data_IF_296415149241
#
_entry.id   IF_296415149241
#
_cell.length_a   1.000
_cell.length_b   1.000
_cell.length_c   1.000
_cell.angle_alpha   90.00
_cell.angle_beta   90.00
_cell.angle_gamma   90.00
#
_symmetry.space_group_name_H-M   'P 1'
#
loop_
_entity.id
_entity.type
_entity.pdbx_description
1 polymer ?
#
# COMPACT_ATOMS: atom_id res chain seq x y z
N UNK A 1 9.90 21.90 92.49
CA UNK A 1 9.47 23.16 92.09
C UNK A 1 9.10 22.94 91.03
N UNK A 2 7.60 22.52 90.64
CA UNK A 2 6.50 23.70 91.02
C UNK A 2 6.63 24.25 89.45
N UNK A 3 5.56 23.88 88.07
CA UNK A 3 4.60 24.21 87.85
C UNK A 3 3.76 23.33 86.85
N UNK A 4 2.66 22.66 86.65
CA UNK A 4 1.27 23.08 86.49
C UNK A 4 1.32 23.48 84.76
N UNK A 5 0.64 22.68 83.99
CA UNK A 5 -1.18 22.42 84.09
C UNK A 5 -1.29 23.14 82.48
N UNK A 6 -2.00 22.38 82.33
CA UNK A 6 -3.71 21.98 81.86
C UNK A 6 -4.15 21.87 80.04
N UNK A 7 -4.64 20.94 80.08
CA UNK A 7 -5.77 20.74 79.37
C UNK A 7 -6.12 21.75 77.99
N UNK A 8 -6.54 21.08 76.91
CA UNK A 8 -7.95 21.01 76.33
C UNK A 8 -8.00 20.71 75.00
N UNK A 9 -8.57 19.54 75.11
CA UNK A 9 -9.38 18.65 74.08
C UNK A 9 -10.26 19.53 73.20
N UNK A 10 -10.56 19.01 71.97
CA UNK A 10 -11.50 19.69 71.13
C UNK A 10 -11.31 19.35 70.18
N UNK A 11 -11.76 17.99 69.13
CA UNK A 11 -12.90 17.53 68.52
C UNK A 11 -13.27 17.27 66.95
N UNK A 12 -12.86 16.29 66.87
CA UNK A 12 -13.33 15.14 65.77
C UNK A 12 -14.61 16.15 65.22
N UNK A 13 -14.46 16.76 63.89
CA UNK A 13 -15.63 16.58 63.16
C UNK A 13 -14.93 16.95 61.77
N UNK A 14 -14.42 16.26 60.56
CA UNK A 14 -14.55 16.50 59.54
C UNK A 14 -14.56 15.33 58.89
N UNK A 15 -14.60 14.28 59.33
CA UNK A 15 -14.56 13.18 58.72
C UNK A 15 -15.87 12.55 57.44
N UNK A 16 -16.42 13.23 57.23
CA UNK A 16 -17.59 12.37 56.95
C UNK A 16 -18.10 13.40 55.49
N UNK A 17 -17.67 14.70 55.16
CA UNK A 17 -18.05 15.06 53.67
C UNK A 17 -17.02 14.31 52.44
N UNK A 18 -15.77 13.61 52.44
CA UNK A 18 -15.01 13.50 51.48
C UNK A 18 -15.42 12.29 51.10
N UNK A 19 -16.00 11.13 51.59
CA UNK A 19 -15.97 9.81 50.99
C UNK A 19 -17.02 10.05 49.82
N UNK A 20 -18.28 10.84 49.66
CA UNK A 20 -19.29 10.60 48.93
C UNK A 20 -19.05 11.11 47.67
N UNK A 21 -18.09 11.81 47.22
CA UNK A 21 -17.66 12.36 45.67
C UNK A 21 -16.74 11.10 45.04
N UNK A 22 -16.25 10.64 45.80
CA UNK A 22 -15.03 9.43 45.13
C UNK A 22 -15.64 8.47 44.67
N UNK A 23 -16.41 7.62 45.22
CA UNK A 23 -17.26 7.01 44.81
C UNK A 23 -18.42 6.80 43.46
N UNK A 24 -18.89 8.02 43.70
CA UNK A 24 -19.53 8.89 42.37
C UNK A 24 -18.61 8.52 40.81
N UNK A 25 -17.24 8.74 40.92
CA UNK A 25 -16.33 9.34 39.86
C UNK A 25 -15.98 7.86 39.47
N UNK A 26 -15.40 6.27 40.45
CA UNK A 26 -15.41 5.44 39.69
C UNK A 26 -16.20 4.38 39.40
N UNK A 27 -18.01 4.72 40.17
CA UNK A 27 -18.89 3.95 39.47
C UNK A 27 -19.59 4.19 37.77
N UNK A 28 -18.60 5.41 37.42
CA UNK A 28 -19.05 5.76 35.94
C UNK A 28 -17.98 5.27 34.89
N UNK A 29 -16.81 5.26 35.76
CA UNK A 29 -15.90 4.61 34.59
C UNK A 29 -15.60 3.31 34.94
N UNK A 30 -16.24 2.53 35.68
CA UNK A 30 -16.48 1.07 35.83
C UNK A 30 -17.47 0.69 35.02
N UNK A 31 -18.80 1.02 34.89
CA UNK A 31 -20.02 1.07 33.49
C UNK A 31 -19.24 1.13 32.34
N UNK A 32 -18.11 2.00 32.09
CA UNK A 32 -17.75 2.29 30.56
C UNK A 32 -16.84 1.04 30.15
N UNK A 33 -15.73 0.51 31.02
CA UNK A 33 -15.24 -0.30 30.96
C UNK A 33 -15.55 -1.49 30.89
N UNK A 34 -16.94 -2.09 31.46
CA UNK A 34 -17.73 -3.47 31.17
C UNK A 34 -18.26 -3.17 30.01
N UNK A 35 -18.75 -1.92 29.60
CA UNK A 35 -19.86 -1.81 28.16
C UNK A 35 -18.40 -2.24 27.24
N UNK A 36 -17.03 -2.02 27.05
CA UNK A 36 -15.98 -2.31 26.05
C UNK A 36 -15.82 -3.49 25.62
N UNK A 37 -15.95 -4.28 27.22
CA UNK A 37 -15.32 -5.62 27.31
C UNK A 37 -16.94 -6.69 27.06
N UNK A 38 -18.14 -6.22 27.46
CA UNK A 38 -19.22 -7.22 26.73
C UNK A 38 -19.94 -7.09 25.70
N UNK A 39 -20.05 -8.22 24.84
CA UNK A 39 -21.12 -8.17 23.52
C UNK A 39 -22.19 -7.70 23.59
N UNK A 40 -22.10 -6.77 22.44
CA UNK A 40 -23.10 -5.66 22.19
C UNK A 40 -24.67 -6.60 21.96
N UNK A 41 -25.06 -7.04 23.00
CA UNK A 41 -26.39 -8.50 22.18
C UNK A 41 -28.01 -8.02 22.29
N UNK A 42 -27.86 -5.99 22.19
CA UNK A 42 -29.51 -5.91 22.15
C UNK A 42 -29.27 -4.07 21.34
N UNK A 43 -30.44 -3.86 20.78
CA UNK A 43 -30.73 -2.68 20.10
C UNK A 43 -30.06 -1.37 21.20
N UNK A 44 -30.49 -1.76 21.96
CA UNK A 44 -30.94 -0.29 22.95
C UNK A 44 -29.14 -0.18 23.45
N UNK A 45 -28.19 -1.56 23.97
CA UNK A 45 -26.84 -1.12 24.04
C UNK A 45 -25.60 -0.30 23.07
N UNK A 46 -26.28 -1.09 22.06
CA UNK A 46 -25.48 -0.11 20.71
C UNK A 46 -26.03 1.68 20.88
N UNK A 47 -26.90 1.83 20.83
CA UNK A 47 -27.36 3.25 21.47
C UNK A 47 -27.06 3.64 22.43
N UNK A 48 -27.13 3.04 23.85
CA UNK A 48 -26.01 3.88 24.73
C UNK A 48 -24.35 3.47 24.55
N UNK A 49 -23.93 2.91 23.65
CA UNK A 49 -22.57 3.28 23.29
C UNK A 49 -21.94 4.54 22.58
N UNK A 50 -22.97 4.22 21.18
CA UNK A 50 -23.06 5.27 20.65
C UNK A 50 -22.96 6.84 20.43
N UNK A 51 -24.06 6.85 22.23
CA UNK A 51 -23.92 8.20 22.89
C UNK A 51 -22.73 8.38 23.30
N UNK A 52 -21.55 7.27 23.68
CA UNK A 52 -20.35 8.16 24.21
C UNK A 52 -19.29 8.21 22.84
N UNK A 53 -19.33 7.86 21.76
CA UNK A 53 -18.71 7.49 20.93
C UNK A 53 -19.34 7.34 19.73
N UNK A 54 -19.70 8.94 19.29
CA UNK A 54 -20.75 8.99 18.39
C UNK A 54 -19.79 8.67 16.46
N UNK A 55 -18.95 8.99 16.92
CA UNK A 55 -17.98 9.41 16.05
C UNK A 55 -17.47 8.47 15.22
N UNK A 56 -17.67 6.71 15.91
CA UNK A 56 -16.87 5.71 15.82
C UNK A 56 -17.64 4.77 14.36
N UNK A 57 -16.64 4.44 13.48
CA UNK A 57 -17.55 3.81 12.73
C UNK A 57 -17.74 2.37 12.58
N UNK A 58 -17.18 1.83 13.56
CA UNK A 58 -16.47 0.97 13.84
C UNK A 58 -17.56 0.19 14.31
N UNK A 59 -18.29 0.83 15.52
CA UNK A 59 -19.55 1.06 15.97
C UNK A 59 -20.95 0.90 15.62
N UNK A 60 -20.83 1.72 14.83
CA UNK A 60 -22.02 2.23 13.81
C UNK A 60 -21.88 0.59 12.62
N UNK A 61 -21.10 0.26 12.33
CA UNK A 61 -20.94 -1.00 11.41
C UNK A 61 -20.98 -2.47 12.25
N UNK A 62 -20.89 -2.20 13.77
CA UNK A 62 -21.23 -3.38 14.37
C UNK A 62 -23.01 -3.24 14.28
N UNK A 63 -22.96 -2.72 14.61
CA UNK A 63 -25.03 -2.18 15.11
C UNK A 63 -25.68 -2.27 14.06
N UNK A 64 -24.86 -1.76 12.29
CA UNK A 64 -25.35 -2.75 11.23
C UNK A 64 -25.54 -3.85 10.86
N UNK A 65 -24.48 -4.30 11.39
CA UNK A 65 -24.16 -6.26 11.31
C UNK A 65 -25.06 -7.19 12.01
N UNK A 66 -25.32 -6.30 13.24
CA UNK A 66 -26.30 -6.70 14.24
C UNK A 66 -27.79 -7.18 13.51
N UNK A 67 -28.44 -5.89 12.93
CA UNK A 67 -29.67 -6.19 12.42
C UNK A 67 -29.41 -6.64 11.08
N UNK A 68 -28.20 -7.20 10.74
CA UNK A 68 -28.15 -7.97 9.34
C UNK A 68 -28.00 -9.86 9.75
N UNK A 69 -27.86 -9.75 10.98
CA UNK A 69 -28.00 -11.51 11.62
C UNK A 69 -29.35 -11.47 11.95
N UNK A 70 -30.34 -10.47 12.12
CA UNK A 70 -31.68 -10.69 12.85
C UNK A 70 -32.35 -10.65 11.08
N UNK A 71 -32.27 -10.50 10.07
CA UNK A 71 -32.41 -10.43 8.95
C UNK A 71 -32.89 -8.93 8.40
N UNK A 72 -32.89 -8.51 9.19
CA UNK A 72 -33.77 -6.71 9.00
C UNK A 72 -32.60 -5.78 8.16
N UNK A 73 -32.88 -6.19 6.79
CA UNK A 73 -31.88 -5.21 6.41
C UNK A 73 -32.12 -3.78 6.30
N UNK A 74 -33.32 -3.45 6.07
CA UNK A 74 -33.77 -1.84 6.15
C UNK A 74 -33.14 -0.94 7.31
N UNK A 75 -33.86 -1.92 8.41
CA UNK A 75 -32.85 -1.33 9.57
C UNK A 75 -31.53 -1.17 9.67
N UNK A 76 -31.09 -2.02 8.92
CA UNK A 76 -29.47 -1.58 8.82
C UNK A 76 -28.97 -0.88 7.71
N UNK A 77 -29.97 -0.57 6.99
CA UNK A 77 -29.98 0.53 6.13
C UNK A 77 -29.79 1.78 6.54
N UNK A 78 -30.86 2.18 7.39
CA UNK A 78 -31.24 3.39 8.53
C UNK A 78 -30.17 3.57 9.56
N UNK A 79 -29.59 2.61 10.06
CA UNK A 79 -28.93 2.40 10.65
C UNK A 79 -27.39 3.29 10.12
N UNK A 80 -26.94 2.88 8.96
CA UNK A 80 -25.83 3.48 8.08
C UNK A 80 -26.15 5.14 7.80
N UNK A 81 -27.42 5.46 7.30
CA UNK A 81 -27.85 6.47 6.78
C UNK A 81 -27.56 7.52 7.93
N UNK A 82 -28.61 7.49 9.26
CA UNK A 82 -27.96 8.10 10.74
C UNK A 82 -26.70 8.09 11.12
N UNK A 83 -25.99 7.32 10.85
CA UNK A 83 -23.85 7.07 10.94
C UNK A 83 -23.75 8.01 9.93
N UNK A 84 -23.90 8.12 9.06
CA UNK A 84 -23.43 9.56 7.60
C UNK A 84 -24.10 10.51 8.08
N UNK A 85 -25.26 10.91 9.27
CA UNK A 85 -25.46 12.18 9.50
C UNK A 85 -24.75 12.55 10.85
N UNK A 86 -24.66 11.53 11.64
CA UNK A 86 -24.32 11.92 13.00
C UNK A 86 -23.01 11.57 13.00
N UNK A 87 -21.91 11.09 12.66
CA UNK A 87 -20.25 11.19 12.42
C UNK A 87 -20.25 12.65 12.17
N UNK A 88 -19.50 13.41 12.55
CA UNK A 88 -18.87 14.57 12.27
C UNK A 88 -18.38 14.74 10.82
N UNK A 89 -18.05 16.21 9.86
CA UNK A 89 -17.84 16.21 9.27
C UNK A 89 -16.64 15.68 8.89
N UNK A 90 -15.44 16.34 9.92
CA UNK A 90 -14.38 16.39 9.89
C UNK A 90 -13.62 14.62 10.03
N UNK A 91 -14.44 13.99 10.56
CA UNK A 91 -14.03 12.19 10.76
C UNK A 91 -14.05 11.76 9.10
N UNK A 92 -13.38 11.95 7.85
CA UNK A 92 -13.99 11.99 6.23
C UNK A 92 -13.68 10.51 6.49
N UNK A 93 -12.39 9.68 7.10
CA UNK A 93 -12.16 8.22 6.84
C UNK A 93 -13.34 7.22 7.70
N UNK A 94 -13.47 7.47 9.19
CA UNK A 94 -14.59 7.46 9.46
C UNK A 94 -16.55 7.03 8.52
N UNK A 95 -16.82 8.23 7.87
CA UNK A 95 -17.75 8.06 7.15
C UNK A 95 -17.57 7.64 5.78
N UNK A 96 -16.55 7.91 5.27
CA UNK A 96 -16.18 6.62 4.14
C UNK A 96 -16.27 4.93 4.61
N UNK A 97 -16.27 4.78 5.78
CA UNK A 97 -16.49 3.03 6.21
C UNK A 97 -17.81 3.11 6.41
N UNK A 98 -18.27 3.74 6.59
CA UNK A 98 -19.98 3.94 6.83
C UNK A 98 -20.18 3.72 5.51
N UNK A 99 -20.04 4.44 4.28
CA UNK A 99 -20.42 4.45 2.83
C UNK A 99 -20.02 2.88 2.42
N UNK A 100 -18.93 2.69 3.03
CA UNK A 100 -18.13 1.21 1.83
C UNK A 100 -18.88 -0.06 2.55
N UNK A 101 -19.85 0.42 4.03
CA UNK A 101 -20.34 -0.88 4.73
C UNK A 101 -21.64 -1.05 4.07
N UNK A 102 -22.77 0.40 3.67
CA UNK A 102 -23.77 0.64 3.13
C UNK A 102 -23.63 0.41 2.01
N UNK A 103 -22.51 0.29 0.73
CA UNK A 103 -22.08 -0.58 -0.19
C UNK A 103 -22.72 -1.96 -0.14
N UNK A 104 -21.89 -2.54 0.53
CA UNK A 104 -21.81 -3.81 1.03
C UNK A 104 -23.14 -4.53 1.15
N UNK A 105 -24.15 -4.16 2.10
CA UNK A 105 -25.00 -4.24 2.76
C UNK A 105 -25.85 -3.88 1.23
N UNK A 106 -26.09 -2.86 -0.08
CA UNK A 106 -26.28 -3.23 -0.79
C UNK A 106 -26.24 -4.20 -2.18
N UNK A 107 -24.88 -4.30 -2.21
CA UNK A 107 -24.29 -5.13 -3.02
C UNK A 107 -24.81 -6.86 -3.00
N UNK A 108 -24.96 -6.99 -1.25
CA UNK A 108 -25.56 -7.87 -0.81
C UNK A 108 -26.89 -8.75 -1.12
N UNK A 109 -27.65 -7.38 -0.63
CA UNK A 109 -28.95 -7.46 -0.33
C UNK A 109 -29.99 -6.51 -1.66
N UNK A 110 -29.46 -5.89 -2.13
CA UNK A 110 -29.75 -4.44 -3.35
C UNK A 110 -30.09 -4.80 -4.14
N UNK A 111 -30.65 -3.78 -5.28
CA UNK A 111 -31.32 -4.30 -6.97
C UNK A 111 -29.95 -2.83 -7.64
N UNK A 112 -29.45 -3.89 -8.75
CA UNK A 112 -28.49 -2.58 -9.59
C UNK A 112 -28.54 -1.53 -9.34
N UNK A 113 -29.82 -1.04 -9.42
CA UNK A 113 -30.13 0.47 -9.09
C UNK A 113 -29.73 0.92 -7.89
N UNK A 114 -29.79 0.26 -6.64
CA UNK A 114 -29.55 0.71 -5.62
C UNK A 114 -28.62 0.90 -5.31
N UNK A 115 -27.12 -0.04 -5.43
CA UNK A 115 -26.12 -0.14 -5.55
C UNK A 115 -25.51 1.20 -6.44
N UNK A 116 -25.92 1.28 -7.49
CA UNK A 116 -25.63 2.49 -8.24
C UNK A 116 -25.89 3.71 -8.14
N UNK A 117 -27.25 3.75 -7.35
CA UNK A 117 -27.65 5.20 -6.61
C UNK A 117 -26.84 5.68 -5.10
N UNK A 118 -26.49 4.17 -4.45
CA UNK A 118 -25.35 4.49 -3.28
C UNK A 118 -24.10 4.98 -3.65
N UNK A 119 -23.40 4.23 -4.64
CA UNK A 119 -22.41 4.30 -5.25
C UNK A 119 -22.11 5.96 -5.82
N UNK A 120 -22.99 6.65 -6.59
CA UNK A 120 -22.83 7.80 -6.67
C UNK A 120 -23.03 8.83 -5.65
N UNK A 121 -24.07 8.64 -4.85
CA UNK A 121 -24.07 9.26 -3.77
C UNK A 121 -22.51 9.21 -2.47
N UNK A 122 -22.47 8.19 -2.35
CA UNK A 122 -20.84 8.01 -1.85
C UNK A 122 -19.71 8.42 -2.48
N UNK A 123 -19.43 8.62 -3.58
CA UNK A 123 -18.70 9.48 -4.52
C UNK A 123 -18.53 10.92 -4.63
N UNK A 124 -19.72 11.29 -4.26
CA UNK A 124 -19.86 12.96 -4.57
C UNK A 124 -19.99 13.34 -3.22
N UNK A 125 -19.91 12.34 -1.90
CA UNK A 125 -19.47 13.11 -0.89
C UNK A 125 -18.20 12.51 -0.29
N UNK A 126 -17.35 12.10 -0.33
CA UNK A 126 -15.84 11.65 -0.42
C UNK A 126 -14.89 11.42 -1.47
N UNK A 127 -13.65 11.06 -1.68
CA UNK A 127 -12.61 11.13 -3.02
C UNK A 127 -13.31 9.80 -3.48
N UNK A 128 -13.69 10.99 -4.74
CA UNK A 128 -14.24 9.24 -5.99
C UNK A 128 -13.33 8.54 -5.99
N UNK A 129 -11.97 9.12 -6.22
CA UNK A 129 -10.97 8.10 -6.52
C UNK A 129 -11.05 6.77 -5.48
N UNK A 130 -11.13 7.09 -4.13
CA UNK A 130 -11.03 5.99 -3.18
C UNK A 130 -12.54 5.06 -3.46
N UNK A 131 -13.64 6.23 -3.35
CA UNK A 131 -14.67 4.94 -3.38
C UNK A 131 -15.00 3.74 -4.86
N UNK A 132 -13.91 4.78 -6.04
CA UNK A 132 -13.77 3.60 -7.32
C UNK A 132 -13.26 2.37 -6.79
N UNK A 133 -12.03 2.62 -6.35
CA UNK A 133 -10.85 1.45 -6.09
C UNK A 133 -12.03 0.75 -4.97
N UNK A 134 -12.43 1.18 -3.61
CA UNK A 134 -13.21 0.49 -2.34
C UNK A 134 -14.75 -0.66 -3.67
N UNK A 135 -15.41 0.21 -4.47
CA UNK A 135 -16.18 -0.44 -5.18
C UNK A 135 -15.64 -1.70 -5.96
N UNK A 136 -14.48 -1.52 -6.66
CA UNK A 136 -14.33 -2.70 -7.22
C UNK A 136 -13.59 -3.99 -6.39
N UNK A 137 -13.44 -3.39 -5.20
CA UNK A 137 -13.08 -4.43 -4.32
C UNK A 137 -14.11 -5.63 -3.77
N UNK A 138 -15.03 -4.22 -3.93
CA UNK A 138 -16.86 -5.83 -2.70
C UNK A 138 -17.11 -6.01 -4.07
N UNK A 139 -17.16 -5.69 -5.34
CA UNK A 139 -17.37 -6.25 -6.44
C UNK A 139 -16.47 -8.21 -6.35
N UNK A 140 -15.41 -7.84 -6.42
CA UNK A 140 -14.72 -8.90 -6.84
C UNK A 140 -14.42 -9.59 -5.04
N UNK A 141 -14.91 -9.12 -4.21
CA UNK A 141 -14.81 -10.00 -3.08
C UNK A 141 -16.31 -10.77 -3.04
N UNK A 142 -17.45 -9.73 -3.27
CA UNK A 142 -18.86 -10.39 -3.88
C UNK A 142 -19.16 -11.35 -5.16
N UNK A 143 -17.68 -11.59 -5.85
CA UNK A 143 -17.81 -12.44 -6.86
C UNK A 143 -18.31 -11.85 -8.11
N UNK A 144 -18.72 -10.43 -8.34
CA UNK A 144 -19.42 -10.12 -9.03
C UNK A 144 -18.46 -9.46 -10.44
N UNK A 145 -17.98 -10.73 -11.09
CA UNK A 145 -16.55 -10.10 -12.10
C UNK A 145 -17.00 -9.37 -12.80
N UNK A 146 -18.35 -9.19 -13.44
CA UNK A 146 -18.75 -8.80 -14.72
C UNK A 146 -18.95 -7.28 -14.37
N UNK A 147 -19.56 -7.29 -13.09
CA UNK A 147 -20.11 -5.93 -12.51
C UNK A 147 -18.74 -4.61 -12.39
N UNK A 148 -17.27 -5.26 -11.80
CA UNK A 148 -16.28 -5.08 -12.08
C UNK A 148 -15.67 -4.74 -13.33
N UNK A 149 -15.43 -5.85 -14.07
CA UNK A 149 -14.84 -5.55 -15.64
C UNK A 149 -16.21 -4.25 -16.26
N UNK A 150 -17.28 -4.46 -15.77
CA UNK A 150 -17.88 -3.08 -16.57
C UNK A 150 -17.69 -1.70 -15.63
N UNK A 151 -16.98 -1.92 -14.77
CA UNK A 151 -17.30 -0.30 -13.81
C UNK A 151 -15.56 -0.10 -14.21
N UNK A 152 -14.55 -0.83 -14.58
CA UNK A 152 -13.14 -0.51 -14.90
C UNK A 152 -13.17 0.82 -16.14
N UNK A 153 -13.94 0.04 -17.15
CA UNK A 153 -13.56 1.79 -18.18
C UNK A 153 -14.09 2.70 -17.84
N UNK A 154 -15.30 3.03 -17.01
CA UNK A 154 -15.74 4.22 -16.67
C UNK A 154 -15.18 4.50 -15.28
N UNK A 155 -14.11 3.94 -14.45
CA UNK A 155 -13.58 4.45 -13.71
C UNK A 155 -12.33 4.97 -14.40
N UNK A 156 -11.67 4.40 -15.44
CA UNK A 156 -10.85 5.01 -16.15
C UNK A 156 -10.68 6.00 -17.12
N UNK A 157 -12.29 6.03 -17.58
CA UNK A 157 -12.59 7.64 -18.42
C UNK A 157 -12.55 8.41 -17.37
N UNK A 158 -12.51 8.51 -16.11
CA UNK A 158 -12.50 9.56 -15.11
C UNK A 158 -11.44 9.58 -14.46
N UNK A 159 -10.50 9.29 -14.68
CA UNK A 159 -9.20 9.15 -13.80
C UNK A 159 -8.09 8.42 -14.55
N UNK A 160 -8.25 9.00 -15.80
CA UNK A 160 -7.08 8.40 -17.17
C UNK A 160 -5.45 8.71 -16.38
N UNK A 161 -5.88 9.62 -15.49
CA UNK A 161 -4.23 10.09 -15.77
C UNK A 161 -3.55 9.29 -14.19
N UNK A 162 -4.54 8.74 -13.79
CA UNK A 162 -4.37 8.33 -12.07
C UNK A 162 -3.53 6.54 -12.61
N UNK A 163 -2.03 6.23 -12.11
CA UNK A 163 -1.29 4.99 -13.00
C UNK A 163 -1.95 4.26 -11.91
N UNK A 164 -2.68 4.23 -10.63
CA UNK A 164 -3.23 3.21 -9.51
C UNK A 164 -4.26 2.22 -9.88
N UNK A 165 -5.23 3.15 -10.58
CA UNK A 165 -6.12 3.04 -11.64
C UNK A 165 -5.91 1.78 -12.76
N UNK A 166 -4.82 1.97 -13.04
CA UNK A 166 -4.43 1.18 -14.77
C UNK A 166 -4.06 0.30 -14.08
N UNK A 167 -3.03 0.09 -13.22
CA UNK A 167 -2.42 -0.77 -12.54
C UNK A 167 -3.34 -2.28 -11.93
N UNK A 168 -4.64 -1.28 -11.40
CA UNK A 168 -5.86 -2.06 -10.31
C UNK A 168 -6.33 -2.67 -11.63
N UNK A 169 -6.68 -2.84 -13.18
CA UNK A 169 -7.15 -2.92 -14.44
C UNK A 169 -6.34 -3.89 -14.56
N UNK A 170 -5.13 -3.80 -14.81
CA UNK A 170 -4.12 -5.12 -15.42
C UNK A 170 -4.11 -6.08 -14.35
N UNK A 171 -3.81 -5.91 -12.99
CA UNK A 171 -4.16 -6.76 -12.04
C UNK A 171 -4.60 -7.31 -12.09
N UNK A 172 -5.80 -7.12 -11.93
CA UNK A 172 -7.74 -7.72 -12.38
C UNK A 172 -7.82 -8.36 -13.53
N UNK A 173 -7.46 -8.07 -15.03
CA UNK A 173 -7.71 -8.76 -15.96
C UNK A 173 -6.36 -9.99 -15.59
N UNK A 174 -5.08 -9.87 -15.09
CA UNK A 174 -5.12 -11.14 -14.68
C UNK A 174 -5.51 -12.29 -14.04
N UNK A 175 -5.77 -12.11 -12.83
CA UNK A 175 -6.79 -12.70 -11.96
C UNK A 175 -7.67 -13.50 -12.92
N UNK A 176 -8.38 -13.03 -13.50
CA UNK A 176 -9.61 -13.28 -13.94
C UNK A 176 -9.59 -13.70 -15.53
N UNK A 177 -8.15 -14.59 -16.04
CA UNK A 177 -7.80 -15.06 -17.07
C UNK A 177 -7.89 -14.47 -18.13
N UNK A 178 -8.10 -12.82 -18.02
CA UNK A 178 -8.46 -11.90 -19.51
C UNK A 178 -6.60 -11.26 -19.73
N UNK A 179 -6.16 -12.25 -20.50
CA UNK A 179 -4.72 -11.59 -20.78
C UNK A 179 -4.66 -10.90 -21.96
N UNK A 180 -5.56 -11.41 -22.73
CA UNK A 180 -5.42 -10.40 -24.18
C UNK A 180 -5.87 -8.89 -23.93
N UNK A 181 -6.77 -8.71 -22.82
CA UNK A 181 -7.49 -7.36 -22.47
C UNK A 181 -6.19 -6.72 -21.29
N UNK A 182 -5.46 -7.42 -20.70
CA UNK A 182 -4.67 -6.73 -19.92
C UNK A 182 -3.14 -6.22 -20.61
N UNK A 183 -2.81 -6.98 -21.81
CA UNK A 183 -2.27 -6.84 -22.64
C UNK A 183 -2.31 -5.47 -23.64
N UNK A 184 -3.62 -5.14 -23.78
CA UNK A 184 -4.33 -3.95 -24.41
C UNK A 184 -4.05 -3.03 -23.89
N UNK A 185 -4.12 -3.02 -21.75
CA UNK A 185 -3.96 -1.71 -21.24
C UNK A 185 -2.79 -1.58 -21.76
N UNK A 186 -1.80 -1.89 -21.92
CA UNK A 186 -0.36 -1.57 -22.05
C UNK A 186 -0.07 -0.20 -22.56
N UNK A 187 -0.41 -0.66 -24.20
CA UNK A 187 -0.79 0.64 -24.44
C UNK A 187 -1.21 1.80 -24.75
N UNK A 188 -2.44 1.63 -23.92
CA UNK A 188 -3.85 2.52 -23.71
C UNK A 188 -3.14 3.03 -22.31
N UNK A 189 -2.86 2.59 -21.39
CA UNK A 189 -2.26 3.60 -20.15
C UNK A 189 -1.06 4.64 -20.97
N UNK A 190 -0.03 4.02 -21.20
CA UNK A 190 0.95 4.76 -22.11
C UNK A 190 0.82 6.05 -22.63
N UNK A 191 -0.68 6.19 -23.42
CA UNK A 191 -1.36 6.75 -24.13
C UNK A 191 -1.93 8.21 -23.29
N UNK A 192 -2.40 7.60 -22.21
CA UNK A 192 -3.11 8.32 -21.18
C UNK A 192 -2.50 9.13 -19.71
N UNK A 193 -1.22 8.45 -19.51
CA UNK A 193 -0.45 8.69 -18.85
C UNK A 193 0.65 9.77 -19.07
N UNK A 194 0.97 10.74 -18.15
CA UNK A 194 2.44 11.53 -18.52
C UNK A 194 3.53 10.28 -18.94
N UNK A 195 4.33 10.97 -19.23
CA UNK A 195 5.74 10.35 -19.45
C UNK A 195 6.60 9.32 -18.36
N UNK A 196 6.73 10.58 -17.48
CA UNK A 196 7.14 10.36 -15.76
C UNK A 196 6.25 9.19 -15.27
N UNK A 197 5.35 8.47 -15.55
CA UNK A 197 4.40 7.62 -15.16
C UNK A 197 4.67 6.20 -15.48
N UNK A 198 5.02 6.11 -16.97
CA UNK A 198 5.60 5.31 -17.78
C UNK A 198 5.99 4.30 -16.77
N UNK A 199 7.22 4.78 -16.65
CA UNK A 199 7.97 3.59 -15.79
C UNK A 199 7.77 2.73 -14.63
N UNK A 200 6.97 3.44 -13.65
CA UNK A 200 6.23 3.12 -12.86
C UNK A 200 5.16 1.98 -13.23
N UNK A 201 4.38 2.29 -13.85
CA UNK A 201 3.12 1.63 -14.36
C UNK A 201 3.98 0.59 -15.22
N UNK A 202 4.79 0.53 -16.15
CA UNK A 202 5.68 -0.51 -16.71
C UNK A 202 6.08 -1.85 -15.84
N UNK A 203 6.71 -1.16 -15.17
CA UNK A 203 7.36 -1.90 -13.61
C UNK A 203 6.19 -2.43 -12.94
N UNK A 204 5.10 -1.98 -12.61
CA UNK A 204 4.26 -2.25 -11.76
C UNK A 204 3.20 -3.82 -12.70
N UNK A 205 3.09 -3.84 -13.96
CA UNK A 205 2.33 -4.71 -14.90
C UNK A 205 3.61 -5.60 -14.85
N UNK A 206 4.43 -5.60 -14.92
CA UNK A 206 6.09 -6.42 -14.72
C UNK A 206 6.08 -7.47 -13.50
N UNK A 207 5.72 -6.55 -12.40
CA UNK A 207 5.58 -7.27 -11.33
C UNK A 207 3.83 -8.06 -11.34
N UNK A 208 3.17 -7.43 -12.14
CA UNK A 208 1.65 -7.99 -11.67
C UNK A 208 1.87 -9.61 -12.59
N UNK A 209 2.75 -9.41 -13.56
CA UNK A 209 2.81 -10.79 -14.43
C UNK A 209 3.72 -11.81 -14.11
N UNK A 210 5.04 -11.55 -12.95
CA UNK A 210 5.70 -12.59 -12.19
C UNK A 210 4.50 -13.48 -11.07
N UNK A 211 3.44 -12.26 -10.39
CA UNK A 211 2.79 -12.88 -10.04
C UNK A 211 1.59 -13.49 -9.72
N UNK A 212 0.59 -13.07 -11.15
CA UNK A 212 -0.66 -13.47 -11.68
C UNK A 212 -0.71 -14.13 -12.99
N UNK A 213 0.57 -13.74 -13.55
CA UNK A 213 0.30 -13.88 -15.34
C UNK A 213 1.91 -14.99 -15.85
N UNK A 214 1.47 -14.82 -16.84
CA UNK A 214 2.98 -15.32 -17.21
C UNK A 214 4.33 -14.88 -17.30
N UNK A 215 5.42 -15.55 -16.59
CA UNK A 215 6.44 -15.27 -15.96
C UNK A 215 7.55 -15.15 -17.46
N UNK A 216 7.14 -16.05 -18.13
CA UNK A 216 8.51 -15.47 -19.54
C UNK A 216 7.99 -14.13 -20.09
N UNK A 217 6.63 -13.63 -20.27
CA UNK A 217 6.37 -12.17 -20.68
C UNK A 217 6.72 -11.19 -19.70
N UNK A 218 6.43 -11.49 -18.51
CA UNK A 218 7.33 -11.01 -17.41
C UNK A 218 8.62 -10.11 -17.19
N UNK A 219 9.52 -11.30 -17.90
CA UNK A 219 10.75 -11.18 -18.17
C UNK A 219 11.14 -10.73 -19.07
N UNK A 220 10.00 -10.22 -20.20
CA UNK A 220 10.74 -9.72 -21.40
C UNK A 220 10.29 -8.30 -20.79
N UNK A 221 9.08 -8.17 -20.59
CA UNK A 221 9.02 -6.88 -20.36
C UNK A 221 10.32 -5.92 -18.97
N UNK A 222 10.85 -7.08 -18.14
CA UNK A 222 11.99 -6.92 -17.86
C UNK A 222 13.17 -6.40 -18.24
N UNK A 223 13.46 -7.15 -19.28
CA UNK A 223 14.21 -6.90 -19.98
C UNK A 223 14.46 -5.58 -21.39
N UNK A 224 13.15 -5.42 -21.03
CA UNK A 224 12.90 -4.28 -22.25
C UNK A 224 13.47 -3.22 -21.60
N UNK A 225 12.79 -2.85 -20.10
CA UNK A 225 12.79 -2.01 -19.02
C UNK A 225 14.61 -1.85 -18.62
N UNK A 226 15.21 -2.95 -17.90
CA UNK A 226 16.70 -3.01 -18.09
C UNK A 226 17.61 -2.31 -19.30
N UNK A 227 17.13 -2.60 -20.40
CA UNK A 227 17.83 -2.46 -21.94
C UNK A 227 17.65 -0.96 -21.54
N UNK A 228 16.35 -0.53 -21.70
CA UNK A 228 16.03 1.41 -21.95
C UNK A 228 16.34 2.06 -20.77
N UNK A 229 16.52 1.89 -19.83
CA UNK A 229 16.95 2.69 -18.06
C UNK A 229 18.35 1.89 -17.48
N UNK A 230 19.50 1.70 -18.20
CA UNK A 230 20.62 0.49 -17.98
C UNK A 230 20.87 1.49 -16.21
N UNK A 231 20.73 2.61 -16.42
CA UNK A 231 21.27 3.59 -14.90
C UNK A 231 20.61 3.12 -13.93
N UNK A 232 19.04 2.87 -14.06
CA UNK A 232 17.81 2.40 -12.82
C UNK A 232 18.44 1.48 -12.05
N UNK A 233 18.96 1.34 -11.28
CA UNK A 233 19.07 0.55 -10.56
C UNK A 233 18.42 -0.37 -9.35
N UNK A 234 16.84 0.25 -9.22
CA UNK A 234 15.98 -0.21 -8.47
C UNK A 234 15.42 -1.19 -9.53
N UNK A 235 14.91 -0.93 -10.67
CA UNK A 235 14.61 -1.89 -11.72
C UNK A 235 15.38 -3.18 -11.49
N UNK A 236 16.49 -3.04 -11.98
CA UNK A 236 17.46 -4.08 -11.79
C UNK A 236 17.29 -4.95 -10.43
N UNK A 237 17.08 -3.89 -9.29
CA UNK A 237 16.84 -5.04 -7.78
C UNK A 237 15.18 -5.67 -8.16
N UNK A 238 14.56 -5.32 -8.63
CA UNK A 238 12.82 -5.93 -8.51
C UNK A 238 13.39 -6.87 -9.82
N UNK A 239 13.98 -7.17 -10.86
CA UNK A 239 13.95 -8.19 -11.62
C UNK A 239 14.55 -9.15 -10.50
N UNK A 240 16.25 -8.93 -10.21
CA UNK A 240 16.41 -9.96 -9.29
C UNK A 240 16.02 -10.46 -8.57
N UNK A 241 14.89 -10.51 -7.71
CA UNK A 241 14.06 -10.39 -6.28
C UNK A 241 13.56 -11.07 -6.97
N UNK A 242 12.63 -10.98 -8.17
CA UNK A 242 11.41 -12.20 -8.96
C UNK A 242 12.26 -13.47 -9.09
N UNK A 243 13.63 -13.20 -10.04
CA UNK A 243 13.96 -14.53 -10.17
C UNK A 243 14.69 -15.24 -8.53
N UNK A 244 14.90 -14.49 -7.85
CA UNK A 244 15.38 -15.32 -6.30
C UNK A 244 14.14 -15.86 -5.75
N UNK A 245 12.67 -15.15 -6.45
CA UNK A 245 11.75 -15.70 -5.59
C UNK A 245 11.23 -17.11 -6.22
N UNK A 246 11.50 -17.10 -7.11
CA UNK A 246 11.35 -18.35 -8.28
C UNK A 246 12.71 -19.69 -7.95
N UNK A 247 13.35 -18.98 -7.50
CA UNK A 247 14.68 -19.78 -6.90
C UNK A 247 15.92 -20.45 -7.95
N UNK A 248 15.55 -19.43 -9.24
CA UNK A 248 15.90 -19.51 -10.41
C UNK A 248 17.64 -18.64 -9.94
N UNK A 249 18.46 -19.11 -9.74
CA UNK A 249 20.03 -19.16 -8.86
C UNK A 249 20.61 -18.54 -10.56
N UNK A 250 20.42 -19.32 -11.60
CA UNK A 250 20.89 -18.99 -13.14
C UNK A 250 20.93 -17.43 -13.53
N UNK A 251 19.12 -17.20 -13.73
CA UNK A 251 19.04 -15.79 -14.34
C UNK A 251 19.34 -14.85 -13.05
N UNK A 252 18.94 -15.03 -11.63
CA UNK A 252 19.21 -14.22 -10.61
C UNK A 252 21.02 -13.77 -11.13
N UNK A 253 21.57 -14.81 -11.36
CA UNK A 253 23.37 -15.15 -11.59
C UNK A 253 23.81 -13.72 -12.75
N UNK A 254 23.10 -14.09 -13.80
CA UNK A 254 23.58 -13.63 -15.17
C UNK A 254 22.68 -12.33 -14.86
N UNK A 255 21.45 -11.72 -14.57
CA UNK A 255 21.07 -10.11 -14.28
C UNK A 255 22.10 -9.73 -13.15
N UNK A 256 22.87 -10.40 -11.91
CA UNK A 256 23.65 -9.92 -11.21
C UNK A 256 24.85 -9.01 -11.79
N UNK A 257 25.77 -10.40 -12.71
CA UNK A 257 26.91 -9.87 -13.63
C UNK A 257 26.38 -8.67 -14.72
N UNK A 258 25.41 -9.00 -14.93
CA UNK A 258 24.87 -7.38 -16.53
C UNK A 258 24.54 -6.71 -15.25
N UNK A 259 23.83 -6.38 -14.40
CA UNK A 259 23.75 -5.28 -13.42
C UNK A 259 25.01 -4.36 -13.18
N UNK A 260 26.28 -5.34 -13.02
CA UNK A 260 27.54 -4.44 -12.98
C UNK A 260 28.31 -4.48 -14.09
N UNK A 261 27.97 -4.97 -15.02
CA UNK A 261 28.88 -4.75 -16.66
C UNK A 261 27.88 -3.20 -16.75
N UNK A 262 26.91 -3.26 -16.70
CA UNK A 262 25.75 -2.03 -17.16
C UNK A 262 25.98 -0.49 -17.21
N UNK A 263 27.19 -0.34 -16.49
CA UNK A 263 27.44 1.02 -16.37
C UNK A 263 28.80 1.18 -15.12
N UNK A 264 29.18 2.26 -15.39
CA UNK A 264 30.62 2.81 -14.24
C UNK A 264 29.92 2.57 -12.93
N UNK A 265 30.40 1.94 -12.14
CA UNK A 265 29.48 1.72 -10.33
C UNK A 265 30.91 2.72 -10.01
N UNK A 266 30.50 3.52 -8.80
CA UNK A 266 31.38 4.30 -7.66
C UNK A 266 31.98 2.82 -6.85
N UNK A 267 33.05 2.55 -5.89
CA UNK A 267 33.42 1.82 -5.05
C UNK A 267 32.54 1.28 -3.83
N UNK A 268 31.63 2.25 -3.69
CA UNK A 268 30.72 1.85 -2.41
C UNK A 268 29.71 1.40 -3.13
N UNK A 269 29.57 1.52 -4.43
CA UNK A 269 28.33 0.80 -5.21
C UNK A 269 28.51 -0.87 -5.16
N UNK A 270 29.78 -0.87 -5.97
CA UNK A 270 30.42 -2.45 -6.26
C UNK A 270 30.17 -3.15 -4.98
N UNK A 271 30.66 -2.28 -3.88
CA UNK A 271 30.62 -3.19 -2.33
C UNK A 271 29.38 -3.35 -2.48
N UNK A 272 28.18 -2.75 -2.23
CA UNK A 272 27.16 -2.75 -1.99
C UNK A 272 26.43 -4.14 -2.98
N UNK A 273 26.98 -3.84 -4.40
CA UNK A 273 25.90 -4.95 -4.96
C UNK A 273 26.69 -6.15 -4.95
N UNK A 274 28.30 -6.38 -4.78
CA UNK A 274 28.93 -7.71 -4.30
C UNK A 274 28.41 -8.46 -2.81
N UNK A 275 27.96 -7.52 -1.90
CA UNK A 275 27.40 -7.77 -0.69
C UNK A 275 26.14 -8.27 -0.56
N UNK A 276 25.15 -7.54 -1.69
CA UNK A 276 23.75 -8.41 -1.91
C UNK A 276 23.52 -9.93 -2.81
N UNK A 277 24.80 -9.64 -3.93
CA UNK A 277 25.07 -10.53 -4.40
C UNK A 277 25.37 -12.33 -3.60
N UNK A 278 26.52 -12.00 -2.94
CA UNK A 278 26.72 -13.13 -1.87
C UNK A 278 26.09 -13.54 -0.90
N UNK A 279 24.44 -12.60 -0.36
CA UNK A 279 23.38 -12.94 0.30
C UNK A 279 22.10 -14.12 -0.68
N UNK A 280 22.14 -13.62 -1.87
CA UNK A 280 21.61 -14.33 -3.07
C UNK A 280 21.76 -15.43 -3.17
N UNK A 281 23.22 -15.49 -3.63
CA UNK A 281 24.29 -17.07 -3.86
C UNK A 281 23.83 -18.03 -1.90
N UNK A 282 24.11 -17.01 -0.62
CA UNK A 282 23.58 -18.17 0.34
C UNK A 282 22.34 -18.42 0.21
N UNK A 283 20.96 -17.89 -0.36
CA UNK A 283 19.88 -18.22 -0.24
C UNK A 283 18.79 -18.90 -1.30
N UNK A 284 19.43 -19.31 -2.57
CA UNK A 284 19.21 -19.81 -3.65
C UNK A 284 20.21 -20.18 -4.71
N UNK A 285 21.69 -20.04 -4.38
CA UNK A 285 23.06 -20.51 -4.97
C UNK A 285 23.16 -21.62 -4.36
N UNK A 286 24.42 -21.86 -4.88
CA UNK A 286 25.49 -23.38 -4.19
C UNK A 286 26.72 -22.47 -3.84
N UNK A 287 27.40 -23.36 -2.91
CA UNK A 287 28.76 -22.96 -2.59
C UNK A 287 29.53 -22.38 -3.70
N UNK A 288 29.91 -23.31 -4.75
CA UNK A 288 30.40 -22.82 -5.81
C UNK A 288 30.07 -21.20 -6.11
N UNK A 289 28.96 -20.90 -6.21
CA UNK A 289 28.43 -19.44 -6.30
C UNK A 289 28.81 -18.18 -5.41
N UNK A 290 28.85 -18.77 -4.16
CA UNK A 290 29.35 -18.06 -3.03
C UNK A 290 30.96 -17.84 -3.05
N UNK A 291 31.62 -19.40 -3.45
CA UNK A 291 32.97 -19.04 -3.94
C UNK A 291 33.87 -18.09 -4.82
N UNK A 292 33.17 -18.42 -5.71
CA UNK A 292 32.58 -16.52 -6.75
C UNK A 292 32.56 -15.57 -6.61
N UNK A 293 31.64 -15.30 -6.22
CA UNK A 293 31.62 -13.98 -5.63
C UNK A 293 32.59 -13.39 -4.41
N UNK A 294 32.70 -14.11 -3.71
CA UNK A 294 33.82 -14.10 -2.53
C UNK A 294 35.43 -13.68 -3.26
N UNK A 295 36.11 -14.50 -4.20
CA UNK A 295 36.76 -14.46 -4.91
C UNK A 295 36.76 -12.70 -6.20
N UNK A 296 35.50 -12.48 -6.63
CA UNK A 296 35.10 -11.54 -7.33
C UNK A 296 35.61 -10.44 -6.47
N UNK A 297 34.97 -10.73 -5.11
CA UNK A 297 35.17 -8.93 -3.81
C UNK A 297 36.87 -9.18 -3.52
N UNK A 298 37.26 -9.99 -3.49
CA UNK A 298 39.19 -9.62 -3.49
C UNK A 298 39.49 -9.38 -4.52
N UNK A 299 39.24 -9.70 -5.79
CA UNK A 299 39.78 -9.56 -6.69
C UNK A 299 39.42 -7.72 -7.07
N UNK A 300 38.09 -7.41 -7.03
CA UNK A 300 37.50 -5.66 -6.48
C UNK A 300 38.82 -4.98 -5.51
N UNK A 301 39.01 -5.61 -4.49
CA UNK A 301 39.74 -4.78 -3.05
C UNK A 301 40.73 -4.86 -4.21
N UNK A 302 41.49 -5.78 -4.28
CA UNK A 302 42.94 -5.38 -4.68
C UNK A 302 43.23 -4.74 -6.28
N UNK A 303 41.92 -4.64 -6.69
CA UNK A 303 42.21 -3.40 -8.11
C UNK A 303 41.87 -2.07 -6.82
N UNK A 304 41.08 -2.18 -6.23
CA UNK A 304 41.23 -0.87 -5.84
C UNK A 304 42.36 0.10 -4.95
N UNK A 305 42.63 -1.24 -4.20
CA UNK A 305 44.18 -1.01 -3.89
C UNK A 305 45.70 -0.47 -4.55
N UNK A 306 46.06 -1.09 -5.53
CA UNK A 306 46.83 -0.85 -6.56
C UNK A 306 46.30 0.23 -7.47
N UNK A 307 45.12 0.92 -7.81
CA UNK A 307 44.62 2.47 -8.04
C UNK A 307 45.24 3.63 -6.67
N UNK A 308 44.72 2.81 -5.65
CA UNK A 308 45.05 3.60 -4.54
C UNK A 308 46.58 3.85 -3.82
N UNK A 309 47.57 2.85 -4.63
CA UNK A 309 49.04 3.30 -4.88
C UNK A 309 49.98 3.24 -5.93
N UNK A 310 48.72 4.48 -6.64
CA UNK A 310 49.97 4.63 -7.72
C UNK A 310 49.96 3.79 -8.75
N UNK A 311 49.69 2.53 -8.89
CA UNK A 311 50.49 1.48 -9.47
C UNK A 311 48.97 1.00 -10.51
N UNK A 312 49.02 1.85 -11.79
CA UNK A 312 47.99 2.24 -12.80
C UNK A 312 48.11 2.05 -13.63
N UNK A 313 48.17 2.13 -14.90
CA UNK A 313 47.58 3.04 -15.66
C UNK A 313 46.88 4.03 -15.77
N UNK A 314 46.78 5.25 -16.36
CA UNK A 314 46.96 6.68 -16.60
C UNK A 314 45.47 6.93 -17.38
N UNK A 315 44.56 6.14 -17.03
CA UNK A 315 43.23 6.55 -17.57
C UNK A 315 42.16 6.00 -16.88
N UNK A 316 42.00 7.06 -15.61
CA UNK A 316 40.78 7.48 -15.28
C UNK A 316 41.00 8.39 -14.06
N UNK A 317 40.79 9.34 -14.45
CA UNK A 317 40.66 10.44 -13.63
C UNK A 317 39.11 10.50 -12.93
N UNK A 318 38.52 9.46 -11.74
CA UNK A 318 37.73 9.60 -11.77
C UNK A 318 37.28 11.27 -10.53
N UNK A 319 36.52 11.53 -11.30
CA UNK A 319 36.15 13.04 -10.66
C UNK A 319 35.13 12.75 -9.78
N UNK A 320 35.51 12.60 -8.36
CA UNK A 320 34.92 12.17 -7.04
C UNK A 320 34.14 13.42 -6.53
N UNK A 321 32.90 14.04 -7.99
CA UNK A 321 32.00 14.54 -7.73
C UNK A 321 30.39 14.16 -7.93
N UNK A 322 29.84 13.93 -6.37
CA UNK A 322 28.39 13.04 -7.41
C UNK A 322 28.19 12.78 -5.50
N UNK A 323 28.29 13.84 -4.28
CA UNK A 323 27.16 13.81 -3.55
C UNK A 323 26.10 14.90 -3.48
N UNK A 324 25.02 14.44 -4.64
CA UNK A 324 23.78 14.95 -4.77
C UNK A 324 23.18 14.41 -6.01
N UNK A 325 22.62 13.44 -6.17
CA UNK A 325 21.53 12.81 -7.19
C UNK A 325 20.65 12.08 -6.61
N UNK A 326 20.36 12.35 -5.41
CA UNK A 326 18.81 12.06 -4.93
C UNK A 326 17.40 12.53 -4.65
N UNK A 327 17.31 13.65 -5.55
CA UNK A 327 16.55 14.22 -5.82
C UNK A 327 16.60 15.28 -6.56
N UNK A 328 16.71 15.12 -8.12
CA UNK A 328 15.68 16.00 -9.42
C UNK A 328 15.39 14.70 -10.73
N UNK A 329 14.93 14.47 -10.41
CA UNK A 329 14.02 13.88 -12.01
C UNK A 329 13.76 14.96 -12.48
N UNK A 330 14.13 15.65 -13.50
CA UNK A 330 13.80 17.04 -13.82
C UNK A 330 14.16 17.11 -15.17
N UNK A 331 13.48 16.99 -16.84
CA UNK A 331 14.14 16.94 -17.80
C UNK A 331 15.25 16.58 -18.50
N UNK A 332 14.85 15.27 -19.13
CA UNK A 332 15.17 14.68 -20.34
C UNK A 332 14.56 15.33 -21.39
N UNK A 333 14.23 15.85 -22.38
CA UNK A 333 13.76 16.14 -23.44
C UNK A 333 14.69 15.49 -24.36
N UNK A 334 13.75 14.39 -24.61
CA UNK A 334 14.96 13.62 -26.02
C UNK A 334 13.38 13.86 -27.11
N UNK A 335 14.16 14.68 -28.02
CA UNK A 335 13.30 14.92 -29.36
C UNK A 335 13.19 13.57 -30.01
N UNK A 336 11.88 13.13 -29.82
CA UNK A 336 11.72 12.23 -31.15
C UNK A 336 11.30 12.94 -32.50
N UNK A 337 12.21 12.78 -33.56
CA UNK A 337 11.99 12.73 -34.76
C UNK A 337 11.22 11.85 -35.24
N UNK A 338 10.10 12.45 -35.57
CA UNK A 338 9.15 11.49 -36.30
C UNK A 338 9.72 11.49 -37.84
N UNK A 339 10.54 10.35 -38.31
CA UNK A 339 10.93 10.54 -39.62
C UNK A 339 9.30 10.35 -40.71
N UNK A 340 8.69 11.08 -41.52
CA UNK A 340 7.62 10.87 -41.99
C UNK A 340 7.89 9.84 -43.26
N UNK A 341 7.72 8.85 -43.34
CA UNK A 341 7.77 7.55 -44.68
C UNK A 341 6.58 7.99 -45.45
N UNK A 342 6.66 9.05 -46.44
CA UNK A 342 5.61 9.03 -47.79
C UNK A 342 5.67 7.83 -48.58
N UNK A 343 4.79 6.74 -48.92
CA UNK A 343 4.58 6.76 -49.78
C UNK A 343 3.47 5.09 -49.66
#
# INVERSE_FOLDING_TARGET
>A
MVRHDDDHDDDDMDGARRSSKVSKKSMSDDITADLATKKLDSAADFERVLLGSPNSSYLWIQFMTFYLQLGNVDKARQVARRAIQVIHFREEQEKLNVWMALLNVENMYGSPDTVEAVFKEAAQYNDALEVHLRMLSIYEHGNKIDDAAALFPRAVKKFSFVPDMWIRWYEFCLRHDREDEAHALVSRSLQSLDRKQHLRVLTAYALAEYKLGDVEHARTMFETLVSRYPKRTDIWWQYIDQEVRLENAAGARSLMERCLAARKHTTKQVKSLLQKWLVIEKRVGDEAGVQRVLDRARAFVASVQKRAAGIGDDDARDEDEDEEDAQNDGDDSDDFDEGENDE
#
